data_IF_701645656691
#
_entry.id   IF_701645656691
#
_cell.length_a   1.000
_cell.length_b   1.000
_cell.length_c   1.000
_cell.angle_alpha   90.00
_cell.angle_beta   90.00
_cell.angle_gamma   90.00
#
_symmetry.space_group_name_H-M   'P 1'
#
loop_
_entity.id
_entity.type
_entity.pdbx_description
1 polymer ?
#
# COMPACT_ATOMS: atom_id res chain seq x y z
N UNK A 1 6.76 21.60 -11.11
CA UNK A 1 6.13 21.59 -10.57
C UNK A 1 6.15 20.20 -10.38
N UNK A 2 7.01 20.07 -9.37
CA UNK A 2 7.30 18.07 -9.60
C UNK A 2 6.07 17.30 -9.23
N UNK A 3 5.66 16.57 -10.21
CA UNK A 3 4.75 15.16 -10.61
C UNK A 3 4.86 14.74 -9.45
N UNK A 4 3.82 14.20 -8.90
CA UNK A 4 3.42 13.44 -7.55
C UNK A 4 4.27 11.84 -8.12
N UNK A 5 5.18 11.26 -7.55
CA UNK A 5 5.56 9.79 -8.25
C UNK A 5 4.34 8.68 -7.70
N UNK A 6 4.23 7.64 -8.26
CA UNK A 6 3.66 6.31 -7.90
C UNK A 6 4.12 6.34 -6.30
N UNK A 7 4.85 6.37 -5.51
CA UNK A 7 5.19 5.79 -4.06
C UNK A 7 4.54 6.81 -3.35
N UNK A 8 4.30 7.98 -4.25
CA UNK A 8 3.31 9.14 -2.96
C UNK A 8 1.92 8.91 -3.31
N UNK A 9 1.58 8.53 -4.30
CA UNK A 9 0.66 8.39 -4.74
C UNK A 9 0.24 7.12 -3.33
N UNK A 10 0.88 6.23 -3.60
CA UNK A 10 0.49 4.97 -2.96
C UNK A 10 0.76 5.14 -1.22
N UNK A 11 1.64 6.28 -0.99
CA UNK A 11 1.24 6.28 1.01
C UNK A 11 0.48 7.04 0.73
N UNK A 12 -0.29 8.34 -0.23
CA UNK A 12 -1.46 8.97 0.28
C UNK A 12 -2.86 8.18 0.08
N UNK A 13 -2.32 6.51 -0.50
CA UNK A 13 -3.88 6.02 -0.30
C UNK A 13 -3.43 5.12 0.65
N UNK A 14 -2.55 4.87 1.47
CA UNK A 14 -2.62 3.69 2.90
C UNK A 14 -2.65 5.08 4.12
N UNK A 15 -3.00 6.41 3.74
CA UNK A 15 -2.75 7.01 5.02
C UNK A 15 -4.47 7.10 5.16
N UNK A 16 -4.85 7.49 3.60
CA UNK A 16 -6.61 7.27 3.53
C UNK A 16 -7.25 5.87 4.22
N UNK A 17 -6.44 5.09 3.72
CA UNK A 17 -7.22 3.56 4.49
C UNK A 17 -6.73 3.76 5.77
N UNK A 18 -6.03 4.22 6.85
CA UNK A 18 -6.11 4.40 8.02
C UNK A 18 -6.94 5.71 8.52
N UNK A 19 -7.33 6.55 8.06
CA UNK A 19 -7.72 7.73 8.48
C UNK A 19 -9.49 7.33 8.21
N UNK A 20 -10.27 5.91 8.48
CA UNK A 20 -11.38 5.43 8.05
C UNK A 20 -11.96 6.20 9.59
N UNK A 21 -13.55 5.39 9.06
CA UNK A 21 -14.68 5.97 10.37
C UNK A 21 -14.04 6.29 11.92
N UNK A 22 -13.93 7.30 12.42
CA UNK A 22 -13.80 7.09 13.89
C UNK A 22 -14.84 6.76 14.19
N UNK A 23 -15.13 5.81 15.91
CA UNK A 23 -16.14 6.01 16.20
C UNK A 23 -16.10 7.72 17.47
N UNK A 24 -16.91 8.19 17.40
CA UNK A 24 -17.41 9.38 18.81
C UNK A 24 -15.84 10.32 18.49
N UNK A 25 -15.36 10.85 19.35
CA UNK A 25 -14.40 11.98 19.15
C UNK A 25 -13.35 11.41 19.02
N UNK A 26 -13.01 10.60 18.41
CA UNK A 26 -11.32 10.01 18.04
C UNK A 26 -10.99 10.29 16.88
N UNK A 27 -9.84 11.13 17.33
CA UNK A 27 -8.78 11.61 15.86
C UNK A 27 -8.49 9.81 15.20
N UNK A 28 -9.04 10.12 13.87
CA UNK A 28 -7.90 9.15 13.15
C UNK A 28 -6.53 9.07 12.71
N UNK A 29 -6.60 7.43 13.25
CA UNK A 29 -4.82 7.25 13.36
C UNK A 29 -4.37 7.23 12.05
N UNK A 30 -3.62 8.62 11.85
CA UNK A 30 -2.44 8.78 11.21
C UNK A 30 -1.10 8.20 11.85
N UNK A 31 -0.37 7.83 11.06
CA UNK A 31 1.19 7.93 11.58
C UNK A 31 1.72 8.99 11.32
N UNK A 32 1.55 10.07 12.05
CA UNK A 32 1.86 11.55 11.86
C UNK A 32 3.11 11.76 12.09
N UNK A 33 3.97 10.77 12.68
CA UNK A 33 5.17 11.20 12.63
C UNK A 33 6.62 11.18 11.26
N UNK A 34 5.86 10.46 10.35
CA UNK A 34 6.44 10.30 9.41
C UNK A 34 6.47 11.49 7.69
N UNK A 35 5.03 11.81 7.69
CA UNK A 35 4.47 12.35 6.67
C UNK A 35 3.17 13.19 6.76
N UNK A 36 3.35 14.57 6.75
CA UNK A 36 2.96 15.56 7.22
C UNK A 36 1.25 16.43 5.97
N UNK A 37 1.75 15.61 5.00
CA UNK A 37 0.95 15.78 3.67
C UNK A 37 -0.58 16.14 3.73
N UNK A 38 -1.46 16.81 3.59
CA UNK A 38 -2.80 16.10 3.49
C UNK A 38 -3.33 14.89 2.51
N UNK A 39 -4.12 14.44 2.95
CA UNK A 39 -4.73 13.14 2.30
C UNK A 39 -5.36 13.75 1.28
N UNK A 40 -4.97 13.84 -0.48
CA UNK A 40 -5.53 13.69 -1.18
C UNK A 40 -6.81 12.77 -1.63
N UNK A 41 -7.75 12.70 -1.08
CA UNK A 41 -8.72 11.54 -1.04
C UNK A 41 -9.30 11.47 -2.50
N UNK A 42 -9.62 12.26 -3.56
CA UNK A 42 -9.95 12.14 -4.75
C UNK A 42 -8.66 10.94 -5.60
N UNK A 43 -7.25 11.10 -5.19
CA UNK A 43 -6.23 10.60 -5.84
C UNK A 43 -6.84 8.69 -5.15
N UNK A 44 -6.66 8.89 -3.56
CA UNK A 44 -6.60 7.95 -2.89
C UNK A 44 -8.22 6.44 -3.29
N UNK A 45 -9.06 7.44 -3.64
CA UNK A 45 -10.33 6.67 -4.43
C UNK A 45 -10.11 6.08 -5.84
N UNK A 46 -8.87 6.80 -6.36
CA UNK A 46 -8.82 6.37 -8.19
C UNK A 46 -7.72 5.33 -7.78
N UNK A 47 -7.00 5.33 -6.67
CA UNK A 47 -5.92 4.26 -6.02
C UNK A 47 -6.64 2.80 -5.58
N UNK A 48 -7.84 3.16 -4.60
CA UNK A 48 -8.62 2.31 -4.44
C UNK A 48 -9.47 1.40 -5.26
N UNK A 49 -9.90 2.60 -6.24
CA UNK A 49 -10.74 1.59 -7.68
C UNK A 49 -9.80 0.53 -8.28
N UNK A 50 -8.23 0.63 -8.64
CA UNK A 50 -7.59 0.28 -9.31
C UNK A 50 -7.05 -0.60 -8.57
N UNK A 51 -6.31 -0.74 -7.28
CA UNK A 51 -6.72 -1.78 -6.29
C UNK A 51 -7.66 -2.90 -6.05
N UNK A 52 -8.77 -2.50 -5.71
CA UNK A 52 -9.98 -3.52 -6.00
C UNK A 52 -10.16 -4.41 -7.43
N UNK A 53 -9.57 -4.17 -8.13
CA UNK A 53 -9.78 -4.58 -9.89
C UNK A 53 -8.62 -5.59 -9.94
N UNK A 54 -6.94 -5.68 -8.69
CA UNK A 54 -6.36 -6.69 -9.08
C UNK A 54 -6.79 -8.03 -8.54
N UNK A 55 -6.43 -9.08 -8.59
CA UNK A 55 -6.64 -10.35 -7.86
C UNK A 55 -5.85 -10.37 -6.79
N UNK A 56 -6.64 -11.30 -5.68
CA UNK A 56 -6.55 -10.98 -4.11
C UNK A 56 -5.24 -11.19 -3.81
N UNK A 57 -4.32 -11.93 -4.61
CA UNK A 57 -2.94 -12.17 -4.41
C UNK A 57 -1.83 -10.89 -4.65
N UNK A 58 -1.86 -10.48 -5.92
CA UNK A 58 -1.62 -9.06 -5.70
C UNK A 58 -2.28 -7.85 -5.04
N UNK A 59 -3.37 -7.54 -4.69
CA UNK A 59 -3.96 -7.08 -3.27
C UNK A 59 -3.03 -6.90 -2.90
N UNK A 60 -2.93 -7.71 -2.00
CA UNK A 60 -1.70 -8.31 -0.65
C UNK A 60 -0.11 -7.81 -0.89
N UNK A 61 0.14 -8.26 -2.25
CA UNK A 61 1.27 -7.23 -2.31
C UNK A 61 1.52 -5.93 -2.03
N UNK A 62 0.14 -5.30 -2.62
CA UNK A 62 -0.12 -3.65 -2.28
C UNK A 62 -0.16 -3.49 -0.68
N UNK A 63 -0.91 -4.07 -0.22
CA UNK A 63 -1.00 -4.51 0.85
C UNK A 63 -0.04 -4.54 2.12
N UNK A 64 0.71 -5.15 1.82
CA UNK A 64 2.09 -5.55 2.38
C UNK A 64 3.32 -4.50 2.45
N UNK A 65 3.12 -3.74 1.33
CA UNK A 65 4.33 -2.66 0.96
C UNK A 65 3.77 -0.95 1.66
N UNK A 66 2.90 -0.94 1.70
CA UNK A 66 2.07 0.39 1.97
C UNK A 66 1.35 0.21 3.34
N UNK A 67 -0.14 -0.07 3.27
CA UNK A 67 -0.70 -0.07 4.04
C UNK A 67 -0.26 -1.23 6.05
N UNK A 68 0.40 -2.01 5.76
CA UNK A 68 0.96 -3.04 6.79
C UNK A 68 2.36 -2.68 6.82
N UNK A 69 3.28 -1.90 5.71
CA UNK A 69 4.64 -2.31 5.74
C UNK A 69 5.23 -1.97 7.29
N UNK A 70 5.03 -0.79 8.02
CA UNK A 70 5.07 -0.47 9.47
C UNK A 70 4.36 -1.40 10.15
N UNK A 71 2.88 -1.07 9.99
CA UNK A 71 2.52 -1.85 11.20
C UNK A 71 3.03 -3.74 11.76
N UNK A 72 2.73 -4.33 10.55
CA UNK A 72 3.15 -5.94 10.70
C UNK A 72 5.00 -6.16 10.17
N UNK A 73 5.45 -5.40 9.68
CA UNK A 73 6.81 -5.69 9.02
C UNK A 73 8.07 -4.75 9.18
N UNK A 74 7.49 -3.80 10.12
CA UNK A 74 8.50 -2.46 10.17
C UNK A 74 9.29 -2.82 11.37
N UNK A 75 9.29 -3.72 12.14
CA UNK A 75 10.39 -4.32 12.85
C UNK A 75 11.19 -5.42 11.95
N UNK A 76 11.42 -5.90 10.52
CA UNK A 76 11.91 -6.82 10.49
C UNK A 76 13.07 -5.89 8.63
N UNK A 77 14.25 -6.66 8.68
CA UNK A 77 14.94 -5.92 7.72
C UNK A 77 14.36 -5.60 6.19
N UNK A 78 14.69 -5.35 5.60
CA UNK A 78 14.08 -5.56 4.30
C UNK A 78 13.85 -6.14 3.13
N UNK A 79 15.26 -7.57 3.89
CA UNK A 79 15.11 -8.62 3.07
C UNK A 79 14.09 -9.61 4.06
N UNK A 80 14.15 -9.72 5.46
CA UNK A 80 12.78 -10.50 6.18
C UNK A 80 11.47 -10.01 6.02
N UNK A 81 11.29 -8.51 5.53
CA UNK A 81 9.91 -8.29 5.09
C UNK A 81 9.55 -8.78 3.65
N UNK A 82 10.22 -8.74 3.03
CA UNK A 82 9.76 -9.62 1.29
C UNK A 82 9.24 -10.91 1.76
N UNK A 83 10.30 -11.87 2.23
CA UNK A 83 10.33 -12.98 3.11
C UNK A 83 8.43 -13.11 3.54
N UNK A 84 8.52 -12.24 4.99
CA UNK A 84 7.50 -12.34 5.40
C UNK A 84 6.34 -12.46 5.10
N UNK A 85 6.42 -11.01 3.90
CA UNK A 85 5.31 -11.21 3.01
C UNK A 85 4.68 -12.05 2.49
N UNK A 86 5.81 -12.38 1.46
CA UNK A 86 5.27 -13.40 0.85
C UNK A 86 4.73 -14.57 1.49
N UNK A 87 5.33 -15.42 2.68
CA UNK A 87 4.65 -16.55 3.50
C UNK A 87 2.94 -16.03 3.77
N UNK A 88 3.33 -14.76 4.24
CA UNK A 88 1.38 -14.14 4.84
C UNK A 88 0.51 -14.32 3.39
N UNK A 89 1.40 -13.33 2.41
CA UNK A 89 -0.17 -13.63 1.14
C UNK A 89 -0.25 -15.14 0.53
N UNK A 90 1.11 -16.21 0.92
CA UNK A 90 0.31 -17.51 0.47
C UNK A 90 -0.60 -18.00 1.75
N UNK A 91 0.10 -17.55 3.26
CA UNK A 91 -1.11 -18.44 3.96
C UNK A 91 -2.09 -17.76 3.93
N UNK A 92 -2.17 -16.59 2.99
CA UNK A 92 -3.75 -15.79 3.40
C UNK A 92 -4.84 -15.96 2.00
N UNK A 93 -3.88 -16.17 0.66
CA UNK A 93 -4.26 -16.20 -0.66
C UNK A 93 -4.29 -17.85 -0.99
N UNK A 94 -3.58 -18.83 -0.66
CA UNK A 94 -2.87 -19.72 -1.48
C UNK A 94 -1.99 -20.17 -2.63
N UNK A 95 -1.64 -18.73 -2.62
CA UNK A 95 -1.05 -18.30 -3.93
C UNK A 95 0.65 -18.46 -3.54
N UNK A 96 1.00 -18.96 -3.56
CA UNK A 96 3.19 -18.89 -3.68
C UNK A 96 3.62 -17.59 -4.46
N UNK A 97 4.33 -16.87 -3.97
CA UNK A 97 4.88 -15.59 -4.90
C UNK A 97 6.26 -16.08 -4.30
N UNK A 98 7.17 -15.86 -5.90
CA UNK A 98 8.59 -15.89 -5.89
C UNK A 98 8.87 -14.38 -5.76
N UNK A 99 9.96 -14.13 -5.26
CA UNK A 99 10.71 -12.58 -5.41
C UNK A 99 10.46 -11.78 -6.22
N UNK A 100 10.55 -12.59 -7.58
CA UNK A 100 10.63 -11.94 -8.94
C UNK A 100 8.90 -11.50 -8.98
N UNK A 101 8.08 -12.31 -8.98
CA UNK A 101 6.43 -11.98 -9.42
C UNK A 101 6.11 -10.85 -8.31
N UNK A 102 6.72 -10.80 -6.78
CA UNK A 102 6.17 -10.08 -5.82
C UNK A 102 6.48 -8.61 -6.15
N UNK A 103 7.92 -8.18 -6.67
CA UNK A 103 8.42 -6.98 -7.19
C UNK A 103 7.78 -6.58 -8.46
N UNK A 104 7.43 -7.38 -9.49
CA UNK A 104 6.87 -7.63 -10.50
C UNK A 104 5.51 -6.54 -10.30
N UNK A 105 4.72 -7.53 -9.92
CA UNK A 105 3.04 -6.55 -9.34
C UNK A 105 3.02 -5.24 -8.67
N UNK A 106 4.29 -5.40 -7.86
CA UNK A 106 4.41 -3.87 -6.93
C UNK A 106 5.00 -2.74 -7.95
N UNK A 107 5.87 -3.23 -8.97
CA UNK A 107 6.24 -2.00 -9.76
C UNK A 107 5.32 -2.27 -11.00
N UNK A 108 4.57 -2.84 -11.29
CA UNK A 108 3.41 -2.67 -12.24
C UNK A 108 2.26 -1.69 -11.73
N UNK A 109 1.94 -1.94 -10.89
CA UNK A 109 0.88 -1.11 -10.39
C UNK A 109 1.18 -0.50 -9.82
N UNK A 110 2.16 -0.01 -9.05
CA UNK A 110 2.75 2.03 -8.97
C UNK A 110 3.19 2.09 -10.41
N UNK A 111 3.75 1.87 -11.53
CA UNK A 111 3.34 2.56 -12.41
C UNK A 111 2.49 3.06 -13.21
N UNK A 112 1.24 2.00 -13.10
CA UNK A 112 -0.30 2.12 -13.24
C UNK A 112 -0.75 3.39 -13.22
N UNK A 113 -0.20 3.87 -11.22
CA UNK A 113 -1.37 4.47 -10.60
C UNK A 113 -0.58 5.62 -11.02
N UNK A 114 0.97 5.92 -10.84
CA UNK A 114 1.58 7.32 -11.47
C UNK A 114 1.53 7.41 -12.91
N UNK A 115 0.82 6.93 -13.58
CA UNK A 115 0.52 6.80 -15.33
C UNK A 115 -0.96 7.86 -15.15
N UNK A 116 -2.04 7.49 -14.24
CA UNK A 116 -3.12 7.62 -14.16
C UNK A 116 -3.45 9.05 -13.28
N UNK A 117 -2.37 9.28 -12.75
CA UNK A 117 -2.69 10.40 -12.02
C UNK A 117 -1.40 11.64 -11.78
N UNK A 118 -0.02 11.24 -12.02
CA UNK A 118 0.81 12.04 -12.27
C UNK A 118 0.57 13.05 -13.47
#
# INVERSE_FOLDING_TARGET
MNSLTGDDLLWNWARWTWSGTTVGNMEAYVSWEDDHRPILTDHALVVESMHAALPWHERMVIIAEYPQKNAMFGHLDARARVKAAREWIANTTGVALTETEYKLYLGLFRSQVERRLA
#
